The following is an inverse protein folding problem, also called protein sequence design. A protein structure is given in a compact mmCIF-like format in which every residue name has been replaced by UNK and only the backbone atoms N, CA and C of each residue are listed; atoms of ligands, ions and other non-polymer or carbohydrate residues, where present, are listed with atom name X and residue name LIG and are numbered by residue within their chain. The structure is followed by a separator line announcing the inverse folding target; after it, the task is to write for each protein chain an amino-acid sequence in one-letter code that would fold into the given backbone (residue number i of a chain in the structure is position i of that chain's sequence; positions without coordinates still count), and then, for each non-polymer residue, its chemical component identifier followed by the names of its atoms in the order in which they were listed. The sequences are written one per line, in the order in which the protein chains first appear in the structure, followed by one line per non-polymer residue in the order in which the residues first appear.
data_IF_309539537204
#
_entry.id   IF_309539537204
#
_cell.length_a   1.000
_cell.length_b   1.000
_cell.length_c   1.000
_cell.angle_alpha   90.00
_cell.angle_beta   90.00
_cell.angle_gamma   90.00
#
_symmetry.space_group_name_H-M   'P 1'
#
loop_
_entity.id
_entity.type
_entity.pdbx_description
1 polymer ?
#
# COMPACT_ATOMS: atom_id res chain seq x y z
N UNK A 1 34.12 -12.77 -23.15
CA UNK A 1 35.33 -12.69 -22.27
C UNK A 1 36.41 -13.99 -21.90
N UNK A 2 37.39 -13.39 -21.98
CA UNK A 2 38.46 -14.11 -22.58
C UNK A 2 40.03 -14.49 -21.24
N UNK A 3 40.61 -15.35 -21.12
CA UNK A 3 41.55 -15.81 -19.77
C UNK A 3 42.86 -14.90 -20.37
N UNK A 4 43.47 -14.53 -19.43
CA UNK A 4 45.06 -14.26 -20.14
C UNK A 4 46.16 -15.01 -20.16
N UNK A 5 45.60 -16.44 -18.85
CA UNK A 5 46.75 -17.46 -19.23
C UNK A 5 46.60 -18.35 -20.51
N UNK A 6 45.22 -19.09 -20.42
CA UNK A 6 45.48 -19.65 -21.97
C UNK A 6 44.64 -18.94 -23.37
N UNK A 7 44.65 -17.75 -23.23
CA UNK A 7 44.40 -17.10 -24.62
C UNK A 7 42.56 -17.46 -25.38
N UNK A 8 41.86 -18.18 -23.99
CA UNK A 8 40.72 -18.73 -24.93
C UNK A 8 39.32 -18.30 -23.97
N UNK A 9 38.09 -18.62 -24.16
CA UNK A 9 37.35 -18.36 -23.80
C UNK A 9 37.05 -18.88 -22.12
N UNK A 10 36.60 -18.33 -21.19
CA UNK A 10 36.54 -18.82 -19.69
C UNK A 10 36.03 -20.09 -20.11
N UNK A 11 36.53 -21.13 -19.75
CA UNK A 11 36.25 -22.50 -18.69
C UNK A 11 36.13 -22.45 -17.57
N UNK A 12 34.73 -22.98 -16.89
CA UNK A 12 34.34 -22.50 -15.27
C UNK A 12 35.64 -21.46 -14.88
N UNK A 13 34.99 -20.01 -14.90
CA UNK A 13 35.61 -18.65 -14.43
C UNK A 13 35.66 -18.69 -12.69
N UNK A 14 36.68 -18.59 -12.53
CA UNK A 14 37.12 -18.17 -10.97
C UNK A 14 37.75 -16.81 -10.90
N UNK A 15 37.14 -15.96 -9.80
CA UNK A 15 37.70 -14.68 -9.07
C UNK A 15 38.67 -14.87 -8.00
N UNK A 16 40.05 -14.43 -8.31
CA UNK A 16 41.08 -14.35 -7.07
C UNK A 16 40.42 -13.06 -6.06
N UNK A 17 41.24 -13.17 -4.82
CA UNK A 17 41.00 -11.74 -4.13
C UNK A 17 40.86 -10.29 -4.82
N UNK A 18 41.85 -10.77 -5.27
CA UNK A 18 42.36 -8.93 -6.30
C UNK A 18 41.42 -8.79 -7.55
N UNK A 19 40.42 -9.59 -7.72
CA UNK A 19 39.17 -9.39 -8.36
C UNK A 19 39.54 -9.82 -9.85
N UNK A 20 41.05 -10.26 -10.22
CA UNK A 20 41.04 -11.08 -11.49
C UNK A 20 40.23 -12.50 -11.32
N UNK A 21 40.04 -12.96 -13.02
CA UNK A 21 39.28 -13.80 -13.14
C UNK A 21 40.32 -14.50 -14.49
N UNK A 22 39.82 -16.21 -13.77
CA UNK A 22 40.84 -17.17 -14.89
C UNK A 22 40.01 -18.42 -14.96
N UNK A 23 40.63 -19.58 -15.89
CA UNK A 23 39.61 -20.72 -15.89
C UNK A 23 40.09 -21.66 -14.96
N UNK A 24 39.39 -21.80 -14.11
CA UNK A 24 39.83 -22.95 -12.97
C UNK A 24 40.93 -23.67 -13.42
N UNK A 25 41.10 -24.58 -14.14
CA UNK A 25 42.20 -24.82 -14.87
C UNK A 25 43.70 -24.40 -15.14
N UNK A 26 43.22 -23.13 -15.42
CA UNK A 26 44.70 -22.58 -15.17
C UNK A 26 45.16 -21.76 -14.16
N UNK A 27 44.61 -21.20 -13.41
CA UNK A 27 45.01 -20.48 -12.28
C UNK A 27 45.61 -22.14 -11.42
N UNK A 28 44.83 -23.45 -11.51
CA UNK A 28 45.42 -24.61 -10.57
C UNK A 28 46.66 -24.92 -11.16
N UNK A 29 47.01 -24.71 -12.24
CA UNK A 29 48.03 -25.16 -13.40
C UNK A 29 49.67 -24.06 -12.89
N UNK A 30 48.90 -22.93 -12.89
CA UNK A 30 49.64 -21.93 -12.10
C UNK A 30 50.02 -21.88 -10.62
N UNK A 31 49.01 -22.40 -10.18
CA UNK A 31 49.85 -22.98 -8.97
C UNK A 31 50.55 -24.22 -8.44
N UNK A 32 50.28 -24.99 -9.13
CA UNK A 32 50.99 -26.48 -8.76
C UNK A 32 52.31 -26.39 -9.66
N UNK A 33 52.20 -25.54 -10.67
CA UNK A 33 54.17 -24.90 -11.41
C UNK A 33 55.18 -24.42 -10.01
N UNK A 34 54.49 -24.06 -8.76
CA UNK A 34 55.34 -23.04 -7.90
C UNK A 34 55.94 -24.46 -7.31
N UNK A 35 56.86 -24.94 -7.03
CA UNK A 35 57.37 -26.21 -6.91
C UNK A 35 57.51 -26.40 -5.10
N UNK A 36 57.86 -24.46 -4.90
CA UNK A 36 58.45 -24.06 -3.56
C UNK A 36 57.26 -24.23 -2.55
N UNK A 37 56.90 -25.46 -1.45
CA UNK A 37 56.00 -25.24 -0.19
C UNK A 37 55.94 -23.52 0.40
N UNK A 38 54.75 -22.54 -0.59
CA UNK A 38 54.74 -21.24 -0.25
C UNK A 38 53.02 -21.23 0.36
N UNK A 39 52.66 -20.58 1.17
CA UNK A 39 50.85 -20.41 1.38
C UNK A 39 50.37 -19.29 0.61
N UNK A 40 50.97 -18.09 -0.27
CA UNK A 40 50.57 -17.76 -0.72
C UNK A 40 51.31 -17.55 -2.44
N UNK A 41 50.48 -17.02 -3.09
CA UNK A 41 50.94 -17.52 -4.78
C UNK A 41 50.45 -15.84 -5.09
N UNK A 42 51.47 -15.24 -6.34
CA UNK A 42 50.87 -14.60 -6.99
C UNK A 42 49.83 -14.19 -7.63
N UNK A 43 49.00 -13.09 -7.83
CA UNK A 43 48.54 -13.34 -8.86
C UNK A 43 49.05 -13.20 -10.53
N UNK A 44 48.65 -14.14 -11.34
CA UNK A 44 49.26 -14.14 -12.82
C UNK A 44 49.20 -12.67 -13.85
N UNK A 45 48.51 -12.01 -13.21
CA UNK A 45 47.95 -10.28 -13.81
C UNK A 45 49.11 -9.11 -12.91
N UNK A 46 48.25 -9.00 -11.93
CA UNK A 46 48.46 -7.72 -10.68
C UNK A 46 49.71 -8.85 -10.16
N UNK A 47 50.22 -9.27 -9.67
CA UNK A 47 51.09 -9.94 -8.83
C UNK A 47 50.56 -10.21 -7.41
N UNK A 48 49.13 -9.21 -6.74
CA UNK A 48 48.88 -9.56 -5.55
C UNK A 48 48.97 -10.78 -5.13
N UNK A 49 49.03 -11.16 -4.08
CA UNK A 49 49.25 -12.42 -2.92
C UNK A 49 47.92 -13.02 -2.46
N UNK A 50 47.83 -14.29 -2.88
CA UNK A 50 46.85 -15.04 -2.38
C UNK A 50 46.93 -16.16 -1.51
N UNK A 51 45.77 -16.40 -0.22
CA UNK A 51 46.08 -17.53 -0.23
C UNK A 51 45.34 -18.90 -0.55
N UNK A 52 45.87 -19.80 -0.86
CA UNK A 52 44.79 -21.17 -1.36
C UNK A 52 44.45 -21.96 -0.10
N UNK A 53 44.20 -21.77 0.88
CA UNK A 53 44.22 -22.57 2.29
C UNK A 53 42.84 -22.29 2.57
N UNK A 54 41.94 -23.47 2.42
CA UNK A 54 40.53 -23.49 3.00
C UNK A 54 40.61 -23.20 4.49
N UNK A 55 39.66 -22.74 4.61
CA UNK A 55 39.41 -22.06 5.92
C UNK A 55 37.87 -23.27 6.08
N UNK A 56 38.77 -24.20 7.37
CA UNK A 56 37.09 -25.43 7.69
C UNK A 56 36.02 -24.34 8.08
N UNK A 57 34.76 -24.45 7.68
CA UNK A 57 33.61 -23.41 8.22
C UNK A 57 33.14 -24.10 9.70
N UNK A 58 33.45 -25.63 9.88
CA UNK A 58 32.82 -25.95 10.70
C UNK A 58 33.18 -25.18 12.14
N UNK A 59 34.72 -25.01 12.49
CA UNK A 59 35.36 -24.34 13.34
C UNK A 59 35.51 -22.48 13.25
N UNK A 60 34.82 -22.15 12.14
CA UNK A 60 34.26 -20.80 12.39
C UNK A 60 32.96 -20.70 13.16
N UNK A 61 32.55 -19.52 13.36
CA UNK A 61 31.23 -18.85 14.41
C UNK A 61 30.22 -18.53 12.88
N UNK A 62 28.97 -19.16 13.55
CA UNK A 62 28.40 -19.10 12.32
C UNK A 62 28.08 -17.77 11.93
N UNK A 63 28.10 -16.19 12.50
CA UNK A 63 28.28 -15.26 11.99
C UNK A 63 29.04 -14.21 11.39
N UNK A 64 30.37 -15.46 11.25
CA UNK A 64 31.10 -14.71 10.27
C UNK A 64 31.47 -15.50 9.16
N UNK A 65 30.69 -16.58 9.05
CA UNK A 65 30.50 -17.29 8.02
C UNK A 65 30.09 -17.07 6.88
N UNK A 66 29.14 -15.93 6.90
CA UNK A 66 28.99 -15.35 5.55
C UNK A 66 30.49 -14.03 5.20
N UNK A 67 31.38 -13.45 5.99
CA UNK A 67 32.00 -12.58 5.48
C UNK A 67 33.48 -13.35 5.04
N UNK A 68 33.16 -14.39 5.43
CA UNK A 68 34.40 -15.51 4.86
C UNK A 68 34.36 -15.89 3.50
N UNK A 69 35.00 -15.07 2.60
CA UNK A 69 34.73 -15.74 1.07
C UNK A 69 36.01 -16.86 0.74
N UNK A 70 35.46 -17.76 -0.27
CA UNK A 70 36.95 -18.84 -0.70
C UNK A 70 37.91 -18.04 -1.29
N UNK A 71 38.87 -18.08 -1.98
CA UNK A 71 40.17 -17.77 -2.11
C UNK A 71 39.50 -17.84 -3.64
N UNK A 72 39.10 -18.75 -4.31
CA UNK A 72 38.56 -19.26 -5.78
C UNK A 72 37.59 -19.17 -6.01
N UNK A 73 36.93 -18.14 -5.94
CA UNK A 73 35.23 -17.45 -6.35
C UNK A 73 34.85 -18.00 -7.81
N UNK A 74 34.01 -19.15 -8.40
CA UNK A 74 33.28 -19.07 -9.33
C UNK A 74 32.49 -18.19 -9.53
N UNK A 75 32.61 -17.74 -10.43
CA UNK A 75 32.09 -16.72 -11.66
C UNK A 75 31.09 -17.19 -12.56
N UNK A 76 30.21 -16.85 -12.30
CA UNK A 76 28.98 -17.35 -13.45
C UNK A 76 29.07 -16.03 -14.30
N UNK A 77 29.18 -16.48 -15.91
CA UNK A 77 29.29 -15.33 -17.07
C UNK A 77 27.84 -15.77 -17.63
N UNK A 78 26.97 -15.28 -17.91
CA UNK A 78 25.83 -15.41 -18.22
C UNK A 78 26.03 -15.69 -19.69
N UNK A 79 27.05 -15.92 -20.03
CA UNK A 79 26.92 -16.20 -21.56
C UNK A 79 26.16 -17.02 -22.08
N UNK A 80 25.23 -16.01 -22.77
CA UNK A 80 23.76 -16.53 -23.60
C UNK A 80 23.70 -17.37 -24.52
N UNK A 81 23.94 -18.82 -24.16
CA UNK A 81 23.66 -20.06 -24.32
C UNK A 81 21.97 -20.49 -24.41
N UNK A 82 21.61 -20.24 -25.82
CA UNK A 82 20.00 -20.50 -25.56
C UNK A 82 20.00 -22.26 -25.56
N UNK A 83 20.90 -23.24 -25.26
CA UNK A 83 20.79 -24.76 -25.55
C UNK A 83 20.08 -25.49 -24.35
N UNK A 84 21.00 -25.21 -23.23
CA UNK A 84 20.50 -25.72 -21.90
C UNK A 84 20.42 -25.11 -20.70
N UNK A 85 19.76 -23.55 -21.22
CA UNK A 85 19.66 -23.56 -20.06
C UNK A 85 17.78 -22.66 -20.21
N UNK A 86 17.07 -23.63 -21.49
CA UNK A 86 15.66 -23.22 -22.10
C UNK A 86 14.61 -23.48 -20.63
N UNK A 87 14.92 -24.55 -19.98
CA UNK A 87 13.85 -25.14 -19.07
C UNK A 87 14.26 -24.25 -17.94
N UNK A 88 15.42 -23.87 -17.08
CA UNK A 88 15.22 -23.06 -16.21
C UNK A 88 15.01 -21.38 -16.11
N UNK A 89 15.40 -20.97 -17.51
CA UNK A 89 14.85 -19.60 -17.88
C UNK A 89 13.55 -19.77 -18.16
N UNK A 90 12.60 -20.99 -18.30
CA UNK A 90 10.88 -20.70 -19.12
C UNK A 90 10.62 -20.90 -17.21
N UNK A 91 11.23 -21.57 -16.45
CA UNK A 91 10.58 -21.33 -15.05
C UNK A 91 11.02 -20.45 -13.92
N UNK A 92 11.71 -19.62 -14.31
CA UNK A 92 11.75 -18.17 -13.74
C UNK A 92 11.09 -17.18 -14.04
N UNK A 93 10.81 -17.32 -15.87
CA UNK A 93 10.01 -16.45 -16.39
C UNK A 93 8.59 -16.43 -15.33
N UNK A 94 7.99 -18.12 -15.57
CA UNK A 94 6.81 -17.95 -15.20
C UNK A 94 6.87 -18.32 -13.83
N UNK A 95 7.37 -18.65 -12.72
CA UNK A 95 7.66 -18.04 -11.11
C UNK A 95 7.41 -16.51 -11.45
N UNK A 96 8.46 -15.68 -12.33
CA UNK A 96 8.02 -14.05 -12.33
C UNK A 96 6.95 -13.87 -12.77
N UNK A 97 5.95 -14.24 -14.08
CA UNK A 97 4.81 -13.84 -14.30
C UNK A 97 3.66 -14.27 -13.50
N UNK A 98 3.84 -15.49 -12.86
CA UNK A 98 2.67 -15.94 -11.48
C UNK A 98 3.17 -14.88 -9.96
N UNK A 99 4.17 -14.84 -9.61
CA UNK A 99 4.32 -13.75 -8.65
C UNK A 99 3.58 -12.21 -8.90
N UNK A 100 3.98 -11.37 -10.25
CA UNK A 100 3.03 -10.44 -11.09
C UNK A 100 1.73 -10.19 -10.75
N UNK A 101 1.16 -11.46 -11.24
CA UNK A 101 -0.66 -12.35 -11.09
C UNK A 101 -0.85 -11.77 -9.99
N UNK A 102 -0.09 -12.58 -8.66
CA UNK A 102 -0.54 -12.47 -7.06
C UNK A 102 -0.36 -11.32 -6.90
N UNK A 103 0.78 -10.51 -7.38
CA UNK A 103 0.59 -9.28 -6.68
C UNK A 103 -0.33 -8.43 -6.88
N UNK A 104 -0.49 -8.01 -8.11
CA UNK A 104 -1.82 -7.18 -8.49
C UNK A 104 -3.17 -7.62 -8.19
N UNK A 105 -3.57 -9.35 -7.95
CA UNK A 105 -4.57 -9.62 -7.28
C UNK A 105 -4.60 -9.47 -5.83
N UNK A 106 -3.61 -9.28 -4.75
CA UNK A 106 -3.86 -8.90 -3.34
C UNK A 106 -3.87 -6.98 -3.76
N UNK A 107 -3.10 -6.52 -4.81
CA UNK A 107 -3.27 -5.16 -4.50
C UNK A 107 -4.91 -4.51 -4.81
N UNK A 108 -5.53 -5.49 -5.50
CA UNK A 108 -6.40 -5.18 -5.62
C UNK A 108 -7.67 -5.32 -4.80
N UNK A 109 -7.63 -6.49 -3.63
CA UNK A 109 -8.03 -7.03 -3.02
C UNK A 109 -7.72 -6.12 -1.69
N UNK A 110 -6.45 -5.57 -1.35
CA UNK A 110 -6.35 -4.45 -0.43
C UNK A 110 -7.13 -3.21 -1.18
N UNK A 111 -6.93 -2.81 -1.92
CA UNK A 111 -7.59 -2.02 -2.52
C UNK A 111 -8.74 -1.71 -1.96
N UNK A 112 -9.87 -2.83 -2.54
CA UNK A 112 -10.84 -3.08 -1.98
C UNK A 112 -11.52 -2.87 -0.98
N UNK A 113 -10.70 -3.63 0.29
CA UNK A 113 -10.63 -3.40 1.59
C UNK A 113 -10.55 -1.96 2.29
N UNK A 114 -10.00 -1.59 1.77
CA UNK A 114 -9.57 0.05 2.20
C UNK A 114 -10.79 0.96 1.97
N UNK A 115 -11.19 1.26 0.67
CA UNK A 115 -12.73 1.09 0.17
C UNK A 115 -13.51 0.81 0.65
N UNK A 116 -13.84 -0.11 1.50
CA UNK A 116 -15.20 -0.36 2.01
C UNK A 116 -14.57 -0.05 3.24
N UNK A 117 -13.75 0.06 3.86
CA UNK A 117 -13.30 0.71 4.92
C UNK A 117 -13.48 2.29 5.67
N UNK A 118 -13.18 2.63 4.46
CA UNK A 118 -13.30 3.95 4.01
C UNK A 118 -14.64 4.85 4.20
N UNK A 119 -15.64 4.15 3.37
CA UNK A 119 -17.06 4.03 3.31
C UNK A 119 -17.91 3.89 4.61
N UNK A 120 -17.67 3.02 5.07
CA UNK A 120 -17.82 2.58 6.61
C UNK A 120 -17.77 3.83 7.75
N UNK A 121 -16.43 3.98 7.30
CA UNK A 121 -16.15 5.40 8.49
C UNK A 121 -17.14 6.68 7.85
N UNK A 122 -17.04 6.77 6.50
CA UNK A 122 -17.84 8.00 6.13
C UNK A 122 -19.52 8.00 6.26
N UNK A 123 -20.26 6.49 6.31
CA UNK A 123 -21.21 6.38 6.84
C UNK A 123 -21.37 6.82 8.13
N UNK A 124 -20.66 6.45 9.25
CA UNK A 124 -20.75 6.81 10.33
C UNK A 124 -20.68 8.06 11.03
N UNK A 125 -19.77 8.81 10.38
CA UNK A 125 -19.74 10.26 10.68
C UNK A 125 -21.12 10.90 10.40
N UNK A 126 -21.66 10.31 8.79
CA UNK A 126 -22.43 11.24 8.72
C UNK A 126 -23.97 10.35 9.50
N UNK A 127 -24.04 9.59 9.85
CA UNK A 127 -25.00 9.25 11.00
C UNK A 127 -24.89 10.32 12.37
N UNK A 128 -23.40 9.59 12.94
CA UNK A 128 -22.80 10.52 13.77
C UNK A 128 -23.96 12.00 13.93
N UNK A 129 -23.31 12.54 12.82
CA UNK A 129 -23.86 14.08 12.52
C UNK A 129 -25.59 14.16 12.37
N UNK A 130 -26.06 13.02 12.20
CA UNK A 130 -27.46 13.40 11.84
C UNK A 130 -28.17 13.16 13.38
N UNK A 131 -27.57 11.89 14.12
CA UNK A 131 -27.98 12.26 15.40
C UNK A 131 -27.65 13.74 15.95
N UNK A 132 -26.44 14.09 16.28
CA UNK A 132 -26.17 15.58 16.82
C UNK A 132 -27.35 16.31 16.42
N UNK A 133 -27.72 16.42 15.19
CA UNK A 133 -28.71 17.76 14.48
C UNK A 133 -30.19 17.26 15.44
N UNK A 134 -30.48 16.25 15.37
CA UNK A 134 -31.52 15.43 15.75
C UNK A 134 -31.46 16.31 17.20
N UNK A 135 -30.64 15.71 18.61
CA UNK A 135 -30.16 16.63 19.62
C UNK A 135 -30.63 17.89 19.57
N UNK A 136 -29.53 18.38 18.95
CA UNK A 136 -29.87 19.59 18.96
C UNK A 136 -31.52 20.70 18.63
N UNK A 137 -32.05 20.09 18.04
CA UNK A 137 -33.66 20.36 17.97
C UNK A 137 -34.51 19.82 18.87
N UNK A 138 -34.14 18.33 19.44
CA UNK A 138 -35.25 18.27 20.21
C UNK A 138 -34.77 19.35 21.39
N UNK A 139 -33.89 19.77 21.76
CA UNK A 139 -33.15 20.54 22.68
C UNK A 139 -34.00 22.25 22.58
N UNK A 140 -34.07 22.21 21.51
CA UNK A 140 -34.64 23.49 20.74
C UNK A 140 -36.22 23.71 21.42
N UNK A 141 -36.86 22.65 21.01
CA UNK A 141 -37.75 22.47 20.97
C UNK A 141 -38.39 22.17 22.60
N UNK A 142 -37.57 21.45 23.50
CA UNK A 142 -38.01 21.41 25.02
C UNK A 142 -37.66 22.98 25.65
N UNK A 143 -36.77 23.73 25.10
CA UNK A 143 -36.78 25.24 25.48
C UNK A 143 -37.39 26.03 25.46
N UNK A 144 -37.86 25.70 23.80
CA UNK A 144 -39.41 26.71 23.68
C UNK A 144 -40.72 26.50 24.04
N UNK A 145 -40.91 25.27 24.11
CA UNK A 145 -41.96 24.50 24.90
C UNK A 145 -42.14 24.99 26.54
N UNK A 146 -40.94 25.09 27.42
CA UNK A 146 -40.72 25.62 28.72
C UNK A 146 -40.83 27.08 28.76
N UNK A 147 -40.32 28.35 27.41
CA UNK A 147 -40.98 29.05 27.61
C UNK A 147 -42.26 29.49 27.32
N UNK A 148 -43.14 29.11 27.15
CA UNK A 148 -45.19 28.71 26.51
C UNK A 148 -45.65 28.52 27.93
N UNK A 149 -44.63 27.28 28.52
CA UNK A 149 -45.63 27.19 30.10
C UNK A 149 -45.25 28.65 31.13
N UNK A 150 -44.33 29.36 30.56
CA UNK A 150 -43.59 30.90 31.69
C UNK A 150 -44.76 31.70 31.39
N UNK A 151 -45.67 32.23 30.41
CA UNK A 151 -46.80 32.74 29.72
C UNK A 151 -47.76 32.81 30.34
N UNK A 152 -48.22 33.65 31.71
CA UNK A 152 -49.68 33.74 32.10
C UNK A 152 -50.36 33.97 31.20
N UNK A 153 -51.65 33.28 31.18
CA UNK A 153 -53.03 33.50 30.63
C UNK A 153 -53.52 34.73 30.64
N UNK A 154 -54.12 36.05 29.82
CA UNK A 154 -54.42 37.27 30.08
C UNK A 154 -55.33 36.77 30.67
N UNK A 155 -55.86 37.65 31.84
CA UNK A 155 -56.98 37.77 31.96
C UNK A 155 -58.28 37.81 31.36
N UNK A 156 -59.22 37.19 31.57
CA UNK A 156 -60.85 37.46 30.91
C UNK A 156 -61.70 39.11 31.48
N UNK A 157 -60.92 39.79 31.95
CA UNK A 157 -61.70 41.04 32.50
C UNK A 157 -63.11 41.03 31.80
N UNK A 158 -64.30 41.09 32.61
CA UNK A 158 -65.60 41.02 32.34
C UNK A 158 -65.92 42.81 32.13
N UNK A 159 -65.95 43.42 31.69
CA UNK A 159 -66.66 44.91 31.47
C UNK A 159 -67.62 44.70 30.56
N UNK A 160 -68.87 45.40 31.00
CA UNK A 160 -69.93 45.25 30.81
C UNK A 160 -70.73 46.50 29.52
N UNK A 161 -71.88 46.22 29.07
CA UNK A 161 -73.07 47.19 28.12
C UNK A 161 -73.07 48.36 29.14
N UNK A 162 -73.17 49.43 28.07
CA UNK A 162 -73.77 50.31 27.84
C UNK A 162 -74.01 51.68 26.59
N UNK A 163 -74.67 51.59 25.79
CA UNK A 163 -76.42 51.87 25.49
C UNK A 163 -76.43 52.54 24.25
N UNK A 164 -77.60 52.75 23.54
CA UNK A 164 -77.85 53.60 22.12
C UNK A 164 -77.96 54.80 22.36
N UNK A 165 -77.83 55.61 21.09
CA UNK A 165 -79.02 55.81 20.70
C UNK A 165 -78.56 56.07 18.69
N UNK A 166 -79.39 57.12 18.15
CA UNK A 166 -80.59 56.98 17.69
C UNK A 166 -81.06 57.23 16.16
N UNK A 167 -82.28 56.17 15.92
CA UNK A 167 -82.66 56.29 14.40
C UNK A 167 -82.07 57.51 13.12
N UNK A 168 -82.98 57.40 12.08
CA UNK A 168 -83.84 57.67 11.24
C UNK A 168 -83.38 57.42 9.66
N UNK A 169 -83.97 57.90 8.33
CA UNK A 169 -85.27 56.92 7.88
C UNK A 169 -85.16 56.34 6.81
N UNK A 170 -86.15 55.74 6.78
CA UNK A 170 -86.59 54.14 6.01
C UNK A 170 -87.35 54.96 4.23
N UNK A 171 -86.82 53.84 3.73
CA UNK A 171 -88.07 53.88 2.38
C UNK A 171 -87.13 52.64 1.25
N UNK A 172 -87.76 51.86 0.30
CA UNK A 172 -89.04 50.96 0.57
C UNK A 172 -88.88 49.51 0.01
N UNK A 173 -89.81 48.31 -0.02
CA UNK A 173 -89.70 47.24 -0.54
C UNK A 173 -89.74 46.89 -1.98
N UNK A 174 -89.82 45.53 -2.27
CA UNK A 174 -90.13 44.71 -3.28
C UNK A 174 -89.30 44.21 -4.63
N UNK A 175 -89.44 43.25 -5.56
CA UNK A 175 -89.75 41.69 -5.01
C UNK A 175 -89.30 41.06 -6.14
N UNK A 176 -88.94 39.41 -5.85
CA UNK A 176 -88.68 38.05 -6.39
C UNK A 176 -88.61 38.04 -8.07
N UNK A 177 -87.31 37.02 -8.14
CA UNK A 177 -87.01 35.84 -9.38
C UNK A 177 -86.62 35.42 -9.02
N UNK A 178 -86.53 34.14 -8.70
CA UNK A 178 -87.08 32.81 -9.67
C UNK A 178 -86.66 32.69 -11.10
N UNK A 179 -85.98 31.40 -10.59
CA UNK A 179 -85.21 30.89 -12.22
C UNK A 179 -83.78 29.90 -12.17
N UNK A 180 -84.00 29.04 -11.70
CA UNK A 180 -84.25 27.65 -12.72
C UNK A 180 -82.88 27.27 -13.47
N UNK A 181 -82.85 26.28 -13.24
CA UNK A 181 -82.56 25.03 -14.44
C UNK A 181 -80.97 25.63 -15.70
N UNK A 182 -80.06 25.20 -15.34
CA UNK A 182 -79.31 23.59 -15.65
C UNK A 182 -77.85 23.75 -15.68
#
# INVERSE_FOLDING_TARGET
MVCSICYERFTTPVALPCGHIFCRDCIRRSIDAIQVYVVQHPCPTCRAAFNIVTVDLALVPAYLRSHILPTLRPVFFDDSTPSTSHPLRYNCRTWHRRAEVYAAANAGLLGFARATKEYALCMRAERDEAVERCAALEQRIAALMSTVELEPEPERRSEAVPAEPPALPAEPPVPHSSGAES
#
